data_IF_270817784898
#
_entry.id   IF_270817784898
#
_cell.length_a   1.000
_cell.length_b   1.000
_cell.length_c   1.000
_cell.angle_alpha   90.00
_cell.angle_beta   90.00
_cell.angle_gamma   90.00
#
_symmetry.space_group_name_H-M   'P 1'
#
loop_
_entity.id
_entity.type
_entity.pdbx_description
1 polymer ?
#
# COMPACT_ATOMS: atom_id res chain seq x y z
N UNK A 1 -30.53 27.79 -12.36
CA UNK A 1 -30.51 26.58 -11.59
C UNK A 1 -30.04 25.19 -11.65
N UNK A 2 -28.43 24.57 -11.08
CA UNK A 2 -28.17 23.66 -11.72
C UNK A 2 -28.70 22.57 -10.53
N UNK A 3 -29.70 21.39 -11.34
CA UNK A 3 -30.07 20.66 -10.06
C UNK A 3 -28.84 20.12 -9.64
N UNK A 4 -28.84 20.21 -8.65
CA UNK A 4 -28.28 19.28 -6.94
C UNK A 4 -28.12 17.54 -7.19
N UNK A 5 -28.88 17.15 -8.59
CA UNK A 5 -29.07 15.85 -8.74
C UNK A 5 -27.84 14.86 -8.97
N UNK A 6 -27.39 14.08 -8.28
CA UNK A 6 -26.05 13.18 -8.43
C UNK A 6 -25.80 12.31 -9.66
N UNK A 7 -25.38 12.63 -10.78
CA UNK A 7 -25.37 12.13 -11.57
C UNK A 7 -25.47 10.47 -11.75
N UNK A 8 -25.63 9.58 -12.76
CA UNK A 8 -25.16 8.32 -12.69
C UNK A 8 -24.12 7.63 -12.07
N UNK A 9 -23.01 8.32 -12.84
CA UNK A 9 -21.83 7.93 -12.74
C UNK A 9 -21.33 8.21 -11.66
N UNK A 10 -21.73 9.14 -10.82
CA UNK A 10 -20.99 9.33 -9.40
C UNK A 10 -21.48 8.22 -8.51
N UNK A 11 -22.94 8.24 -8.83
CA UNK A 11 -23.63 6.97 -7.88
C UNK A 11 -22.67 5.93 -7.96
N UNK A 12 -22.28 5.34 -9.28
CA UNK A 12 -21.72 3.92 -9.64
C UNK A 12 -20.10 4.09 -8.91
N UNK A 13 -19.88 5.57 -8.60
CA UNK A 13 -18.33 6.14 -8.08
C UNK A 13 -18.50 5.59 -6.00
N UNK A 14 -19.68 5.93 -5.94
CA UNK A 14 -20.04 6.51 -4.58
C UNK A 14 -19.88 4.49 -3.97
N UNK A 15 -20.62 3.57 -4.77
CA UNK A 15 -21.05 2.13 -4.73
C UNK A 15 -19.32 2.02 -4.63
N UNK A 16 -18.30 1.84 -6.02
CA UNK A 16 -17.14 1.30 -5.89
C UNK A 16 -16.54 1.58 -4.43
N UNK A 17 -16.64 3.07 -4.14
CA UNK A 17 -15.89 3.59 -2.75
C UNK A 17 -16.79 2.64 -1.51
N UNK A 18 -18.05 2.51 -1.26
CA UNK A 18 -18.30 1.52 -0.67
C UNK A 18 -17.72 0.05 -0.62
N UNK A 19 -17.68 -0.38 -1.68
CA UNK A 19 -16.91 -1.75 -2.26
C UNK A 19 -15.43 -2.05 -1.66
N UNK A 20 -14.88 -1.03 -1.67
CA UNK A 20 -13.50 -0.96 -1.15
C UNK A 20 -12.71 -1.25 -0.09
N UNK A 21 -13.68 -0.37 1.00
CA UNK A 21 -13.02 -0.84 2.03
C UNK A 21 -13.08 -2.01 2.52
N UNK A 22 -14.71 -2.97 2.48
CA UNK A 22 -14.35 -4.52 2.84
C UNK A 22 -13.30 -5.19 1.92
N UNK A 23 -13.71 -4.82 0.76
CA UNK A 23 -12.69 -5.82 -0.48
C UNK A 23 -11.12 -5.42 0.12
N UNK A 24 -10.45 -4.34 0.71
CA UNK A 24 -9.22 -3.81 1.32
C UNK A 24 -9.15 -4.74 2.28
N UNK A 25 -9.88 -4.81 3.46
CA UNK A 25 -9.62 -5.39 4.69
C UNK A 25 -9.49 -7.02 4.40
N UNK A 26 -10.07 -7.58 3.77
CA UNK A 26 -10.42 -8.52 3.14
C UNK A 26 -8.68 -9.50 3.14
N UNK A 27 -8.59 -8.36 2.19
CA UNK A 27 -7.01 -8.38 1.49
C UNK A 27 -5.88 -8.58 1.89
N UNK A 28 -6.22 -7.27 2.63
CA UNK A 28 -5.03 -7.57 3.65
C UNK A 28 -5.39 -8.65 4.72
N UNK A 29 -6.24 -9.21 5.16
CA UNK A 29 -6.15 -10.27 6.07
C UNK A 29 -5.88 -11.63 5.16
N UNK A 30 -6.00 -11.92 4.14
CA UNK A 30 -5.89 -12.59 3.21
C UNK A 30 -4.17 -12.70 3.18
N UNK A 31 -3.67 -11.54 2.86
CA UNK A 31 -2.25 -11.48 2.82
C UNK A 31 -1.43 -11.57 4.21
N UNK A 32 -1.94 -10.94 5.24
CA UNK A 32 -1.45 -11.64 6.57
C UNK A 32 -1.10 -13.19 7.24
N UNK A 33 -2.49 -13.59 6.67
CA UNK A 33 -2.55 -15.32 6.69
C UNK A 33 -1.47 -15.98 5.63
N UNK A 34 -1.10 -15.33 4.79
CA UNK A 34 -0.22 -15.84 3.72
C UNK A 34 1.19 -15.68 4.43
N UNK A 35 1.35 -14.58 4.84
CA UNK A 35 3.05 -13.79 5.68
C UNK A 35 3.16 -14.52 6.85
N UNK A 36 2.17 -15.68 7.48
CA UNK A 36 2.54 -16.40 8.86
C UNK A 36 3.61 -17.11 8.37
N UNK A 37 4.61 -17.38 9.34
CA UNK A 37 5.68 -18.10 9.84
C UNK A 37 5.17 -19.51 9.82
N UNK A 38 3.84 -20.09 10.28
CA UNK A 38 3.42 -20.96 10.49
C UNK A 38 2.77 -21.85 9.32
N UNK A 39 2.74 -21.29 8.02
CA UNK A 39 2.19 -21.90 7.07
C UNK A 39 3.69 -22.52 5.84
N UNK A 40 2.62 -23.55 5.63
CA UNK A 40 4.00 -24.50 4.76
C UNK A 40 4.28 -23.37 3.37
N UNK A 41 5.49 -23.85 2.53
CA UNK A 41 6.59 -22.73 1.69
C UNK A 41 5.59 -23.04 0.89
N UNK A 42 4.98 -24.11 0.53
CA UNK A 42 3.79 -24.39 -0.57
C UNK A 42 2.70 -23.63 -0.76
N UNK A 43 2.09 -22.74 0.23
CA UNK A 43 0.79 -22.30 0.25
C UNK A 43 1.90 -21.06 -0.71
N UNK A 44 2.57 -20.77 -0.95
CA UNK A 44 3.77 -19.33 -1.29
C UNK A 44 4.08 -19.86 -2.50
N UNK A 45 3.44 -20.36 -3.83
CA UNK A 45 3.72 -20.51 -5.08
C UNK A 45 3.98 -19.47 -5.56
N UNK A 46 5.10 -18.94 -6.68
CA UNK A 46 5.28 -17.21 -6.46
C UNK A 46 3.81 -16.42 -7.70
N UNK A 47 3.76 -17.49 -8.57
CA UNK A 47 1.95 -16.92 -9.14
C UNK A 47 1.02 -16.46 -8.33
N UNK A 48 0.75 -17.32 -7.23
CA UNK A 48 -0.77 -17.20 -5.96
C UNK A 48 -0.17 -15.85 -5.45
N UNK A 49 1.03 -15.63 -5.09
CA UNK A 49 1.60 -14.30 -4.13
C UNK A 49 1.39 -13.62 -5.46
N UNK A 50 2.35 -13.52 -6.58
CA UNK A 50 2.10 -12.70 -7.56
C UNK A 50 0.55 -12.16 -7.92
N UNK A 51 -0.57 -13.32 -8.20
CA UNK A 51 -1.78 -12.44 -8.27
C UNK A 51 -2.36 -12.00 -7.30
N UNK A 52 -1.85 -12.50 -6.01
CA UNK A 52 -2.39 -11.92 -4.16
C UNK A 52 -1.92 -10.27 -4.58
N UNK A 53 -0.56 -9.75 -4.96
CA UNK A 53 -0.23 -8.48 -4.80
C UNK A 53 -1.17 -7.53 -5.89
N UNK A 54 -1.00 -8.12 -7.12
CA UNK A 54 -1.74 -7.15 -8.12
C UNK A 54 -3.41 -7.44 -7.96
N UNK A 55 -3.80 -8.30 -6.84
CA UNK A 55 -5.34 -7.94 -6.60
C UNK A 55 -5.15 -7.05 -5.05
N UNK A 56 -4.78 -7.08 -4.42
CA UNK A 56 -4.02 -6.00 -3.23
C UNK A 56 -4.02 -4.67 -4.09
N UNK A 57 -3.36 -4.48 -4.98
CA UNK A 57 -2.98 -3.22 -5.60
C UNK A 57 -3.84 -3.12 -6.50
N UNK A 58 -4.61 -3.35 -6.89
CA UNK A 58 -5.69 -2.94 -7.81
C UNK A 58 -6.80 -2.53 -6.33
N UNK A 59 -6.95 -3.15 -5.20
CA UNK A 59 -8.12 -2.62 -4.41
C UNK A 59 -7.94 -1.74 -3.84
N UNK A 60 -6.07 -1.55 -3.68
CA UNK A 60 -5.68 -0.58 -2.35
C UNK A 60 -5.50 1.06 -3.39
N UNK A 61 -5.69 0.89 -4.92
CA UNK A 61 -4.99 1.89 -5.66
C UNK A 61 -6.13 2.16 -6.45
N UNK A 62 -6.54 1.11 -7.56
CA UNK A 62 -6.85 1.26 -8.92
C UNK A 62 -8.51 1.54 -8.60
N UNK A 63 -9.16 0.90 -7.16
CA UNK A 63 -10.44 0.94 -6.91
C UNK A 63 -10.80 2.81 -6.54
N UNK A 64 -10.15 2.65 -5.45
CA UNK A 64 -10.24 4.25 -4.46
C UNK A 64 -10.18 5.15 -6.14
N UNK A 65 -9.22 4.88 -6.66
CA UNK A 65 -9.04 6.03 -8.14
C UNK A 65 -10.08 6.18 -8.80
N UNK A 66 -10.33 5.54 -9.21
CA UNK A 66 -11.50 4.87 -10.30
C UNK A 66 -12.45 5.68 -9.58
N UNK A 67 -13.06 5.28 -8.48
CA UNK A 67 -14.64 5.72 -7.60
C UNK A 67 -14.52 7.08 -7.71
N UNK A 68 -13.15 7.52 -7.27
CA UNK A 68 -12.71 8.88 -7.01
C UNK A 68 -13.14 9.46 -7.94
N UNK A 69 -12.65 9.10 -9.59
CA UNK A 69 -12.98 9.60 -11.01
C UNK A 69 -14.41 9.59 -11.26
N UNK A 70 -14.86 8.68 -10.67
CA UNK A 70 -16.18 8.64 -11.17
C UNK A 70 -16.92 9.30 -10.52
N UNK A 71 -16.41 9.97 -9.23
CA UNK A 71 -17.61 10.76 -8.71
C UNK A 71 -17.18 12.31 -8.75
N UNK A 72 -16.03 12.65 -8.93
CA UNK A 72 -15.55 13.82 -9.27
C UNK A 72 -15.89 14.27 -10.41
N UNK A 73 -15.54 13.26 -11.72
CA UNK A 73 -15.72 13.55 -13.05
C UNK A 73 -16.74 12.87 -13.83
N UNK A 74 -17.45 11.87 -13.16
CA UNK A 74 -18.50 11.30 -13.93
C UNK A 74 -19.74 11.76 -14.78
N UNK A 75 -19.95 13.38 -14.34
CA UNK A 75 -20.60 14.30 -14.74
C UNK A 75 -19.93 14.88 -16.43
N UNK A 76 -18.86 14.56 -16.89
CA UNK A 76 -18.33 14.54 -18.56
C UNK A 76 -18.78 13.43 -19.11
N UNK A 77 -19.19 12.32 -18.95
CA UNK A 77 -19.24 11.57 -19.39
C UNK A 77 -21.01 11.60 -19.98
N UNK A 78 -20.96 11.13 -21.53
CA UNK A 78 -22.04 10.86 -22.26
C UNK A 78 -23.19 9.93 -21.49
N UNK A 79 -24.30 10.33 -21.84
CA UNK A 79 -25.44 9.24 -20.86
C UNK A 79 -25.15 7.80 -20.85
N UNK A 80 -24.96 7.62 -22.51
CA UNK A 80 -24.83 5.67 -22.47
C UNK A 80 -23.64 5.32 -22.22
N UNK A 81 -22.48 5.86 -22.20
CA UNK A 81 -21.23 6.46 -21.83
C UNK A 81 -21.38 5.48 -20.14
N UNK A 82 -22.16 6.47 -19.51
CA UNK A 82 -22.53 6.29 -17.77
C UNK A 82 -23.46 5.35 -17.55
N UNK A 83 -24.15 4.38 -18.38
CA UNK A 83 -24.86 3.42 -18.90
C UNK A 83 -24.00 2.46 -18.50
N UNK A 84 -23.00 2.20 -19.57
CA UNK A 84 -21.70 1.44 -20.07
C UNK A 84 -20.76 0.81 -18.51
N UNK A 85 -20.60 2.31 -17.78
CA UNK A 85 -19.88 2.21 -17.09
C UNK A 85 -20.26 1.66 -15.66
N UNK A 86 -21.76 1.73 -15.61
CA UNK A 86 -22.77 0.68 -14.75
C UNK A 86 -23.12 -0.45 -14.76
N UNK A 87 -22.87 -0.81 -16.51
CA UNK A 87 -23.06 -1.88 -16.32
C UNK A 87 -21.53 -2.94 -15.69
N UNK A 88 -20.10 -1.84 -16.14
CA UNK A 88 -19.06 -2.81 -15.88
C UNK A 88 -18.80 -2.45 -14.22
N UNK A 89 -19.56 -1.88 -13.92
CA UNK A 89 -19.14 -1.08 -12.31
C UNK A 89 -20.20 -3.04 -11.45
N UNK A 90 -21.33 -3.15 -12.10
CA UNK A 90 -22.12 -3.66 -11.52
C UNK A 90 -21.54 -5.63 -11.97
N UNK A 91 -21.00 -5.64 -12.83
CA UNK A 91 -20.08 -6.74 -13.18
C UNK A 91 -19.25 -7.12 -12.43
N UNK A 92 -18.33 -6.18 -12.16
CA UNK A 92 -17.25 -6.23 -10.89
C UNK A 92 -17.63 -6.28 -9.74
N UNK A 93 -18.33 -5.97 -9.83
CA UNK A 93 -19.41 -6.14 -7.97
C UNK A 93 -19.79 -7.84 -7.60
N UNK A 94 -20.51 -8.27 -8.65
CA UNK A 94 -21.13 -9.56 -8.75
C UNK A 94 -19.64 -10.79 -8.77
N UNK A 95 -18.39 -9.96 -9.89
CA UNK A 95 -16.92 -11.09 -10.13
C UNK A 95 -16.62 -10.93 -8.31
N UNK A 96 -16.62 -9.77 -7.61
CA UNK A 96 -16.37 -9.29 -6.36
C UNK A 96 -16.42 -10.71 -5.21
N UNK A 97 -17.67 -10.97 -5.65
CA UNK A 97 -18.63 -11.29 -4.63
C UNK A 97 -18.06 -12.52 -4.39
N UNK A 98 -17.81 -13.59 -5.03
CA UNK A 98 -17.54 -15.10 -4.56
C UNK A 98 -16.44 -15.09 -3.94
N UNK A 99 -15.43 -14.06 -4.68
CA UNK A 99 -13.79 -14.05 -4.12
C UNK A 99 -13.50 -13.49 -2.49
N UNK A 100 -15.08 -12.74 -2.32
CA UNK A 100 -14.30 -12.19 -0.69
C UNK A 100 -15.33 -13.30 -0.30
N UNK A 101 -16.59 -14.32 -0.22
CA UNK A 101 -16.60 -14.85 0.05
C UNK A 101 -16.19 -15.89 0.50
N UNK A 102 -15.50 -16.58 -0.41
CA UNK A 102 -14.36 -17.68 -0.39
C UNK A 102 -13.21 -16.89 0.58
N UNK A 103 -12.88 -15.89 0.66
CA UNK A 103 -11.78 -15.64 1.78
C UNK A 103 -12.29 -14.79 2.99
N UNK A 104 -13.79 -15.01 3.36
CA UNK A 104 -14.48 -14.60 4.49
C UNK A 104 -14.53 -15.77 4.76
N UNK A 105 -15.07 -17.04 4.52
CA UNK A 105 -15.43 -18.26 4.97
C UNK A 105 -14.19 -18.89 5.28
N UNK A 106 -12.99 -18.77 4.94
CA UNK A 106 -11.74 -19.25 5.57
C UNK A 106 -11.02 -18.44 6.25
N UNK A 107 -11.45 -17.49 6.60
CA UNK A 107 -11.18 -16.47 7.41
C UNK A 107 -12.10 -17.22 9.01
N UNK A 108 -13.24 -17.10 8.53
CA UNK A 108 -14.04 -17.77 10.09
C UNK A 108 -13.43 -18.80 10.42
N UNK A 109 -13.23 -19.87 9.42
CA UNK A 109 -12.79 -21.28 10.32
C UNK A 109 -11.50 -20.53 11.27
N UNK A 110 -10.89 -19.91 10.49
CA UNK A 110 -9.24 -19.87 11.46
C UNK A 110 -9.75 -19.16 12.53
N UNK A 111 -10.51 -18.02 12.86
CA UNK A 111 -11.22 -17.31 14.00
C UNK A 111 -11.81 -18.11 14.63
N UNK A 112 -12.29 -19.02 14.17
CA UNK A 112 -13.07 -20.05 15.51
C UNK A 112 -12.05 -20.79 16.44
N UNK A 113 -11.11 -21.44 15.68
CA UNK A 113 -9.59 -21.83 16.43
C UNK A 113 -8.93 -20.99 17.27
N UNK A 114 -8.61 -20.15 16.74
CA UNK A 114 -8.22 -18.51 17.91
C UNK A 114 -9.22 -17.92 18.54
N UNK A 115 -10.28 -18.27 18.90
CA UNK A 115 -11.38 -17.83 19.67
C UNK A 115 -11.08 -17.88 21.12
N UNK A 116 -10.68 -18.82 21.11
CA UNK A 116 -10.03 -19.74 22.40
C UNK A 116 -8.73 -18.86 23.49
N UNK A 117 -8.26 -18.17 22.64
CA UNK A 117 -7.12 -17.15 23.46
C UNK A 117 -7.46 -16.20 24.01
N UNK A 118 -6.78 -15.25 24.55
CA UNK A 118 -6.88 -13.72 24.64
C UNK A 118 -6.04 -13.27 23.48
N UNK A 119 -7.51 -12.04 23.30
CA UNK A 119 -6.66 -11.10 22.42
C UNK A 119 -5.26 -10.38 22.35
N UNK A 120 -5.18 -10.20 23.83
CA UNK A 120 -3.68 -9.59 24.09
C UNK A 120 -2.18 -10.93 23.79
N UNK A 121 -2.55 -11.94 23.98
CA UNK A 121 -1.49 -13.22 23.71
C UNK A 121 -1.55 -13.47 22.28
N UNK A 122 -3.03 -13.36 21.55
CA UNK A 122 -2.75 -13.52 20.39
C UNK A 122 -1.96 -12.33 19.17
N UNK A 123 -2.12 -11.21 20.13
CA UNK A 123 -1.12 -10.15 19.69
C UNK A 123 0.19 -10.71 19.63
N UNK A 124 0.81 -11.06 21.12
CA UNK A 124 2.14 -11.19 21.12
C UNK A 124 2.40 -12.41 20.23
N UNK A 125 2.11 -13.07 19.98
CA UNK A 125 2.31 -14.78 18.97
C UNK A 125 2.28 -14.28 17.70
N UNK A 126 1.11 -13.53 17.35
CA UNK A 126 1.27 -12.83 15.65
C UNK A 126 2.52 -12.53 15.62
N UNK A 127 3.16 -11.88 16.28
CA UNK A 127 4.16 -10.51 16.26
C UNK A 127 5.69 -11.55 16.02
N UNK A 128 5.45 -12.87 16.39
CA UNK A 128 6.61 -13.85 16.96
C UNK A 128 6.53 -14.22 15.48
N UNK A 129 5.13 -14.51 15.09
CA UNK A 129 4.98 -15.46 13.48
C UNK A 129 5.20 -14.69 12.40
N UNK A 130 5.56 -13.39 12.60
CA UNK A 130 5.28 -12.54 11.37
C UNK A 130 6.67 -12.74 10.87
N UNK A 131 6.50 -12.46 9.16
CA UNK A 131 7.83 -12.47 8.26
C UNK A 131 8.31 -11.19 8.40
N UNK A 132 9.15 -11.06 8.44
CA UNK A 132 9.68 -9.52 9.04
C UNK A 132 9.54 -8.82 7.22
N UNK A 133 10.59 -9.07 6.50
CA UNK A 133 10.58 -8.54 5.02
C UNK A 133 9.03 -8.43 4.47
N UNK A 134 8.14 -9.49 4.77
CA UNK A 134 6.71 -8.92 3.29
C UNK A 134 6.17 -7.65 4.11
N UNK A 135 6.29 -7.87 5.69
CA UNK A 135 5.85 -6.57 6.10
C UNK A 135 6.59 -5.59 5.92
N UNK A 136 7.76 -5.17 5.86
CA UNK A 136 8.43 -4.14 5.47
C UNK A 136 7.97 -3.96 4.17
N UNK A 137 7.89 -4.75 2.84
CA UNK A 137 7.87 -4.31 1.58
C UNK A 137 6.18 -4.08 1.71
N UNK A 138 5.05 -4.44 2.54
CA UNK A 138 4.11 -3.87 2.88
C UNK A 138 3.62 -2.67 3.51
N UNK A 139 4.94 -2.49 3.92
CA UNK A 139 4.61 -0.93 4.51
C UNK A 139 5.09 -0.15 3.82
N UNK A 140 6.36 -0.40 3.24
CA UNK A 140 6.69 0.51 1.84
C UNK A 140 5.83 0.68 0.76
N UNK A 141 5.30 -0.23 0.24
CA UNK A 141 4.24 -0.28 -0.70
C UNK A 141 2.81 -0.35 -0.93
N UNK A 142 2.51 -0.76 0.44
CA UNK A 142 0.80 -0.74 0.40
C UNK A 142 0.38 0.10 0.98
N UNK A 143 -0.27 0.98 1.14
CA UNK A 143 -1.11 1.74 1.73
C UNK A 143 -2.16 1.40 2.79
N UNK A 144 -1.99 2.06 4.01
CA UNK A 144 -2.78 1.18 4.91
C UNK A 144 -2.14 0.25 5.49
N UNK A 145 -1.46 -0.52 4.72
CA UNK A 145 -0.66 -2.12 5.77
C UNK A 145 0.22 -1.81 7.05
N UNK A 146 0.90 -0.33 7.12
CA UNK A 146 0.54 -0.13 8.60
C UNK A 146 0.03 0.15 9.56
N UNK A 147 -1.21 0.65 9.08
CA UNK A 147 -2.06 0.84 10.04
C UNK A 147 -2.80 -0.59 10.41
N UNK A 148 -2.87 -1.57 9.44
CA UNK A 148 -3.74 -2.84 9.65
C UNK A 148 -2.89 -3.43 10.83
N UNK A 149 -1.32 -3.28 10.50
CA UNK A 149 -0.68 -4.36 11.15
C UNK A 149 -0.29 -3.43 12.44
N UNK A 150 -0.68 -2.12 13.02
CA UNK A 150 -0.65 -1.13 14.14
C UNK A 150 -2.21 -2.26 14.85
N UNK A 151 -3.32 -2.10 14.16
CA UNK A 151 -4.63 -2.47 14.51
C UNK A 151 -4.19 -4.13 15.14
N UNK A 152 -4.05 -4.91 14.33
CA UNK A 152 -3.93 -6.57 14.52
C UNK A 152 -2.95 -6.75 15.67
N UNK A 153 -1.72 -6.32 15.57
CA UNK A 153 -0.91 -6.69 16.25
C UNK A 153 -0.13 -5.71 17.50
N UNK A 154 -1.12 -4.46 17.85
CA UNK A 154 -1.78 -3.86 18.90
C UNK A 154 -0.32 -2.61 19.29
N UNK A 155 0.28 -2.41 18.25
CA UNK A 155 1.89 -1.99 17.89
C UNK A 155 1.84 -0.91 16.90
N UNK A 156 1.92 0.37 17.52
CA UNK A 156 2.27 1.50 16.51
C UNK A 156 3.73 1.79 16.49
N UNK A 157 4.47 0.97 16.71
CA UNK A 157 6.26 1.44 16.72
C UNK A 157 6.27 1.37 15.30
N UNK A 158 6.07 -0.01 14.59
CA UNK A 158 6.62 0.09 12.56
C UNK A 158 5.84 1.32 12.30
N UNK A 159 4.80 1.78 11.86
CA UNK A 159 3.94 2.25 11.64
C UNK A 159 4.64 3.78 11.78
N UNK A 160 5.21 4.31 13.17
CA UNK A 160 5.49 5.35 13.53
C UNK A 160 7.49 5.26 13.22
N UNK A 161 8.16 4.43 13.09
CA UNK A 161 8.97 4.50 12.60
C UNK A 161 9.11 4.60 10.95
N UNK A 162 8.25 4.27 10.50
CA UNK A 162 7.86 4.14 8.74
C UNK A 162 7.75 5.98 8.66
N UNK A 163 6.94 6.24 9.41
CA UNK A 163 6.21 7.71 8.80
C UNK A 163 7.82 8.53 9.47
N UNK A 164 8.19 8.41 10.21
CA UNK A 164 9.23 9.24 10.99
C UNK A 164 10.80 9.42 9.26
N UNK A 165 10.85 7.98 9.21
CA UNK A 165 11.70 8.20 8.46
C UNK A 165 11.61 8.53 7.24
N UNK A 166 10.21 8.19 6.40
CA UNK A 166 9.44 8.72 5.37
C UNK A 166 9.63 10.40 4.87
N UNK A 167 9.46 11.17 6.35
CA UNK A 167 9.49 12.49 6.77
C UNK A 167 11.06 12.79 6.33
N UNK A 168 11.74 12.65 7.29
CA UNK A 168 13.05 13.03 7.50
C UNK A 168 14.02 13.05 6.03
N UNK A 169 13.57 11.84 5.93
CA UNK A 169 13.96 11.21 4.14
C UNK A 169 13.73 12.16 3.09
N UNK A 170 12.33 12.34 3.40
CA UNK A 170 11.81 13.38 2.38
C UNK A 170 12.43 15.07 2.11
N UNK A 171 12.94 15.54 3.39
CA UNK A 171 13.38 16.84 3.83
C UNK A 171 14.90 16.72 3.06
N UNK A 172 15.82 15.42 3.50
CA UNK A 172 16.87 15.73 2.90
C UNK A 172 17.23 15.94 1.68
N UNK A 173 15.96 14.84 1.06
CA UNK A 173 16.48 14.78 -0.91
C UNK A 173 15.81 15.59 -1.31
N UNK A 174 14.65 16.91 -0.37
CA UNK A 174 14.26 18.19 -1.35
C UNK A 174 15.32 19.35 -1.44
N UNK A 175 16.12 18.84 -0.37
CA UNK A 175 17.45 19.69 0.45
C UNK A 175 18.71 18.86 -0.77
N UNK A 176 18.79 18.36 -1.10
CA UNK A 176 19.85 17.77 -1.95
C UNK A 176 19.08 17.68 -3.30
N UNK A 177 18.22 18.01 -3.47
CA UNK A 177 17.32 17.65 -4.99
C UNK A 177 17.93 19.76 -5.51
N UNK A 178 17.69 20.46 -4.29
CA UNK A 178 17.33 21.91 -4.71
C UNK A 178 19.12 22.46 -4.37
N UNK A 179 19.64 22.04 -3.37
CA UNK A 179 21.02 22.54 -3.84
C UNK A 179 21.70 21.84 -4.84
N UNK A 180 21.54 20.30 -5.16
CA UNK A 180 22.06 20.26 -7.01
C UNK A 180 21.28 21.02 -7.91
N UNK A 181 20.20 21.70 -7.66
CA UNK A 181 19.62 22.40 -8.74
C UNK A 181 20.51 23.77 -8.74
N UNK A 182 20.80 24.67 -8.21
CA UNK A 182 21.23 25.19 -8.27
C UNK A 182 22.80 25.78 -8.33
N UNK A 183 23.41 23.83 -7.77
CA UNK A 183 24.87 24.26 -8.66
C UNK A 183 25.35 23.63 -9.85
N UNK A 184 24.19 23.09 -10.31
CA UNK A 184 24.41 21.79 -11.99
C UNK A 184 23.02 22.79 -12.47
N UNK A 185 22.82 23.94 -12.70
CA UNK A 185 21.96 24.68 -13.49
C UNK A 185 22.13 23.78 -14.85
N UNK A 186 20.83 23.63 -15.77
CA UNK A 186 20.39 23.61 -16.68
C UNK A 186 19.42 24.11 -17.33
N UNK A 187 19.10 24.68 -18.52
CA UNK A 187 17.57 25.33 -19.26
C UNK A 187 16.56 24.05 -19.75
N UNK A 188 15.58 23.73 -18.69
CA UNK A 188 14.92 22.38 -18.75
C UNK A 188 14.64 22.88 -20.79
N UNK A 189 14.10 24.27 -21.10
CA UNK A 189 13.61 24.72 -22.10
C UNK A 189 14.87 23.89 -23.70
N UNK A 190 16.08 24.04 -23.28
CA UNK A 190 17.04 23.83 -24.45
C UNK A 190 17.38 22.41 -24.36
N UNK A 191 16.76 21.21 -23.64
CA UNK A 191 16.85 19.95 -23.51
C UNK A 191 15.83 19.68 -24.61
N UNK A 192 14.41 20.25 -24.82
CA UNK A 192 13.21 19.83 -25.43
C UNK A 192 13.53 20.30 -26.90
N UNK A 193 14.17 22.06 -27.06
CA UNK A 193 13.61 22.01 -28.40
C UNK A 193 15.27 22.35 -29.00
N UNK A 194 16.50 22.54 -28.71
CA UNK A 194 17.46 22.99 -28.86
C UNK A 194 19.20 22.46 -28.62
N UNK A 195 18.57 21.14 -28.20
CA UNK A 195 19.63 20.30 -27.78
C UNK A 195 20.70 21.07 -26.80
N UNK A 196 21.49 20.27 -26.06
CA UNK A 196 21.89 20.82 -24.92
C UNK A 196 23.34 20.74 -25.11
N UNK A 197 24.02 22.56 -24.69
CA UNK A 197 25.48 22.69 -24.73
C UNK A 197 26.59 21.64 -24.21
N UNK A 198 27.48 21.53 -24.38
CA UNK A 198 28.34 20.48 -23.58
C UNK A 198 28.63 20.41 -21.96
N UNK A 199 28.37 21.93 -21.75
CA UNK A 199 28.33 22.36 -19.97
C UNK A 199 26.62 22.01 -19.48
N UNK A 200 26.05 22.32 -20.36
CA UNK A 200 24.60 21.88 -20.17
C UNK A 200 24.71 19.95 -19.52
N UNK A 201 24.63 19.14 -20.62
CA UNK A 201 24.79 18.27 -20.41
C UNK A 201 25.63 17.11 -19.39
N UNK A 202 26.61 17.96 -18.96
CA UNK A 202 27.46 17.53 -17.59
C UNK A 202 26.71 17.73 -16.63
N UNK A 203 25.86 18.99 -16.82
CA UNK A 203 25.31 19.75 -15.34
C UNK A 203 23.82 18.20 -15.27
N UNK A 204 23.29 18.28 -16.50
CA UNK A 204 21.96 17.40 -16.72
C UNK A 204 22.35 15.85 -16.28
N UNK A 205 23.48 15.72 -16.24
CA UNK A 205 24.17 14.20 -16.24
C UNK A 205 24.54 14.29 -14.36
N UNK A 206 24.72 14.98 -14.26
CA UNK A 206 25.62 15.44 -12.75
C UNK A 206 23.83 15.12 -11.91
N UNK A 207 23.08 16.11 -12.41
CA UNK A 207 21.75 16.00 -11.43
C UNK A 207 20.86 15.06 -11.48
N UNK A 208 20.90 14.03 -12.70
CA UNK A 208 20.24 12.86 -13.04
C UNK A 208 20.64 11.51 -12.08
N UNK A 209 22.20 11.63 -12.27
CA UNK A 209 23.08 11.00 -10.77
C UNK A 209 22.41 10.74 -9.68
N UNK A 210 22.43 12.41 -9.12
CA UNK A 210 22.58 12.13 -7.93
C UNK A 210 20.78 11.91 -7.42
N UNK A 211 20.11 12.29 -8.73
CA UNK A 211 18.52 11.76 -7.70
C UNK A 211 18.53 10.37 -7.93
N UNK A 212 19.08 9.76 -9.23
CA UNK A 212 19.14 8.23 -8.79
C UNK A 212 19.71 7.63 -7.77
N UNK A 213 21.19 8.17 -6.94
CA UNK A 213 21.29 7.70 -5.41
C UNK A 213 20.59 7.98 -4.70
N UNK A 214 19.58 9.31 -4.80
CA UNK A 214 18.89 9.35 -4.09
C UNK A 214 17.42 8.50 -4.00
N UNK A 215 17.14 8.46 -4.85
CA UNK A 215 15.71 7.52 -5.10
C UNK A 215 15.98 5.89 -4.78
N UNK A 216 17.60 5.72 -4.63
CA UNK A 216 18.11 4.17 -4.04
C UNK A 216 18.22 4.63 -2.86
N UNK A 217 18.65 6.12 -2.04
CA UNK A 217 18.35 5.86 -0.68
C UNK A 217 17.31 5.80 -0.07
N UNK A 218 16.29 6.81 -0.59
CA UNK A 218 15.17 6.76 -0.42
C UNK A 218 14.38 5.48 -0.36
N UNK A 219 14.66 4.36 -1.01
CA UNK A 219 14.21 2.89 -0.73
C UNK A 219 14.75 2.33 0.37
N UNK A 220 15.79 2.66 0.58
CA UNK A 220 16.93 2.01 1.78
C UNK A 220 16.26 2.12 3.29
N UNK A 221 16.14 3.56 3.09
CA UNK A 221 15.73 4.54 4.16
C UNK A 221 14.38 4.59 4.97
N UNK A 222 13.38 3.81 4.00
CA UNK A 222 11.79 3.11 3.72
C UNK A 222 11.96 2.08 4.59
N UNK A 223 13.06 1.08 3.83
CA UNK A 223 13.03 -0.62 4.05
C UNK A 223 13.56 -0.66 5.62
N UNK A 224 14.81 -0.21 5.84
CA UNK A 224 15.56 -0.49 6.82
C UNK A 224 15.52 0.08 8.83
N UNK A 225 14.00 1.08 9.10
CA UNK A 225 14.11 1.55 9.92
C UNK A 225 12.60 0.43 10.30
N UNK A 226 11.48 0.57 9.14
CA UNK A 226 10.52 -0.60 9.37
C UNK A 226 11.21 -1.84 10.01
N UNK A 227 12.45 -2.63 9.28
CA UNK A 227 12.62 -3.82 9.88
C UNK A 227 12.88 -3.70 11.21
N UNK A 228 13.66 -2.76 11.56
CA UNK A 228 14.68 -2.42 12.72
C UNK A 228 12.94 -2.48 14.31
N UNK A 229 12.38 -2.04 13.47
CA UNK A 229 10.98 -1.38 14.43
C UNK A 229 10.13 -2.98 14.69
N UNK A 230 10.31 -3.76 13.55
CA UNK A 230 9.23 -5.15 13.48
C UNK A 230 10.33 -5.95 14.62
N UNK A 231 11.62 -5.98 14.27
CA UNK A 231 12.40 -6.98 15.30
C UNK A 231 12.62 -6.20 16.03
N UNK A 232 12.34 -5.20 16.90
CA UNK A 232 12.16 -4.57 17.86
C UNK A 232 10.92 -5.11 19.03
N UNK A 233 9.75 -5.04 18.38
CA UNK A 233 8.63 -5.42 18.64
C UNK A 233 8.37 -7.24 19.15
N UNK A 234 9.36 -7.49 17.76
CA UNK A 234 9.05 -9.13 17.68
C UNK A 234 10.22 -9.40 19.93
N UNK A 235 11.49 -8.39 19.91
CA UNK A 235 11.88 -9.16 20.59
C UNK A 235 10.83 -8.63 22.19
N UNK A 236 10.53 -7.60 21.79
CA UNK A 236 9.61 -7.17 23.23
C UNK A 236 8.49 -8.14 23.52
N UNK A 237 7.85 -9.07 22.30
CA UNK A 237 6.44 -9.59 22.47
C UNK A 237 7.27 -10.98 22.90
N UNK A 238 8.72 -11.24 22.37
CA UNK A 238 8.64 -12.41 23.16
C UNK A 238 9.77 -12.68 24.54
N UNK A 239 9.82 -11.48 25.17
CA UNK A 239 10.37 -11.66 26.37
C UNK A 239 9.03 -11.05 27.11
N UNK A 240 7.65 -11.14 26.72
CA UNK A 240 6.46 -10.42 27.77
C UNK A 240 6.11 -12.00 27.47
N UNK A 241 5.82 -13.02 26.60
CA UNK A 241 5.32 -14.64 26.51
C UNK A 241 6.44 -15.27 27.69
N UNK A 242 7.76 -15.22 27.68
CA UNK A 242 8.46 -15.85 28.30
C UNK A 242 8.35 -15.75 29.87
N UNK A 243 8.02 -14.20 30.30
CA UNK A 243 7.24 -14.04 31.45
C UNK A 243 5.99 -14.18 32.20
N UNK A 244 5.08 -14.80 31.17
CA UNK A 244 3.80 -15.66 31.95
C UNK A 244 4.06 -16.65 31.73
N UNK A 245 4.99 -17.52 31.47
CA UNK A 245 5.12 -19.26 31.64
C UNK A 245 5.93 -19.15 33.29
#
# INVERSE_FOLDING_TARGET
MVNASLNWASIWGLVLMALWVPALVVSLRRFDVSMDRGQPRESLQGLGLAWLLVTLAGRCIALPLVASILFFQGWRLDPILQFGVGLLVMGTLVEAIPAVRADHRALQQRSAEDAQQSSRQRALELRLRDRVWPWVFAHAVLPFAGIYYAITRRTITPLLWDAVARFVVLLITIGVAAMTAQLFPYNPESFVFGGLSEAETVNFWIGAAVNLVLMVANVFACLLPVRAAIRRTQADARRRLDAHV
#
